data_IF_738172538559
#
_entry.id   IF_738172538559
#
_cell.length_a   1.000
_cell.length_b   1.000
_cell.length_c   1.000
_cell.angle_alpha   90.00
_cell.angle_beta   90.00
_cell.angle_gamma   90.00
#
_symmetry.space_group_name_H-M   'P 1'
#
loop_
_entity.id
_entity.type
_entity.pdbx_description
1 polymer ?
#
# COMPACT_ATOMS: atom_id res chain seq x y z
N UNK A 1 -37.29 -35.21 -62.97
CA UNK A 1 -37.24 -33.83 -62.31
C UNK A 1 -37.44 -34.38 -60.19
N UNK A 2 -36.05 -34.04 -60.00
CA UNK A 2 -35.97 -35.03 -58.68
C UNK A 2 -35.51 -33.70 -58.03
N UNK A 3 -35.76 -32.78 -57.22
CA UNK A 3 -35.63 -32.23 -56.17
C UNK A 3 -34.65 -32.28 -55.21
N UNK A 4 -33.54 -32.01 -54.95
CA UNK A 4 -32.76 -32.23 -53.68
C UNK A 4 -32.77 -31.14 -52.52
N UNK A 5 -33.21 -31.18 -51.74
CA UNK A 5 -33.75 -30.32 -50.46
C UNK A 5 -32.17 -31.17 -49.70
N UNK A 6 -30.67 -29.86 -49.43
CA UNK A 6 -29.82 -29.27 -48.91
C UNK A 6 -30.24 -28.73 -47.77
N UNK A 7 -30.38 -29.41 -46.35
CA UNK A 7 -30.37 -28.87 -45.02
C UNK A 7 -28.98 -28.86 -44.47
N UNK A 8 -28.72 -27.27 -44.40
CA UNK A 8 -28.28 -26.84 -43.46
C UNK A 8 -28.37 -26.98 -41.76
N UNK A 9 -27.20 -27.26 -41.73
CA UNK A 9 -27.30 -27.67 -40.24
C UNK A 9 -26.32 -26.21 -39.14
N UNK A 10 -27.26 -25.34 -38.44
CA UNK A 10 -26.51 -24.58 -38.09
C UNK A 10 -26.21 -24.49 -37.02
N UNK A 11 -24.80 -24.86 -36.42
CA UNK A 11 -24.12 -25.08 -35.16
C UNK A 11 -23.56 -23.89 -34.54
N UNK A 12 -24.94 -23.43 -33.75
CA UNK A 12 -24.84 -22.36 -32.54
C UNK A 12 -23.58 -22.60 -31.51
N UNK A 13 -22.42 -22.33 -31.57
CA UNK A 13 -21.51 -22.49 -30.69
C UNK A 13 -21.71 -21.33 -29.89
N UNK A 14 -21.97 -22.14 -28.29
CA UNK A 14 -21.74 -20.95 -27.83
C UNK A 14 -20.66 -20.76 -26.82
N UNK A 15 -20.44 -20.13 -26.70
CA UNK A 15 -19.09 -19.06 -26.73
C UNK A 15 -19.84 -19.03 -24.90
N UNK A 16 -18.91 -19.59 -23.98
CA UNK A 16 -18.83 -19.55 -22.47
C UNK A 16 -18.27 -18.18 -22.02
N UNK A 17 -18.73 -17.41 -20.97
CA UNK A 17 -17.54 -15.88 -21.10
C UNK A 17 -16.50 -16.68 -20.28
N UNK A 18 -15.41 -16.72 -20.71
CA UNK A 18 -14.30 -16.58 -19.41
C UNK A 18 -14.19 -15.79 -18.19
N UNK A 19 -14.54 -16.43 -17.19
CA UNK A 19 -14.51 -15.64 -16.30
C UNK A 19 -12.96 -14.79 -16.00
N UNK A 20 -12.57 -13.77 -15.99
CA UNK A 20 -11.30 -13.14 -16.24
C UNK A 20 -10.68 -13.19 -15.02
N UNK A 21 -9.43 -14.19 -14.83
CA UNK A 21 -8.83 -14.31 -13.31
C UNK A 21 -8.39 -12.79 -13.20
N UNK A 22 -8.24 -12.27 -11.50
CA UNK A 22 -7.89 -10.99 -11.11
C UNK A 22 -6.84 -10.62 -11.88
N UNK A 23 -6.60 -9.50 -12.27
CA UNK A 23 -5.04 -8.80 -13.34
C UNK A 23 -4.53 -8.57 -12.01
N UNK A 24 -3.33 -9.31 -13.06
CA UNK A 24 -1.97 -8.51 -11.69
C UNK A 24 -2.38 -7.51 -10.82
N UNK A 25 -2.79 -6.57 -11.73
CA UNK A 25 -2.84 -4.83 -10.76
C UNK A 25 -3.89 -5.03 -9.97
N UNK A 26 -4.96 -6.13 -9.71
CA UNK A 26 -6.35 -6.10 -8.62
C UNK A 26 -5.57 -6.49 -7.34
N UNK A 27 -4.39 -7.95 -7.80
CA UNK A 27 -3.69 -8.44 -6.26
C UNK A 27 -2.64 -7.87 -5.75
N UNK A 28 -1.71 -6.39 -6.82
CA UNK A 28 -0.98 -5.77 -6.19
C UNK A 28 -1.51 -4.51 -5.40
N UNK A 29 -2.67 -4.15 -5.96
CA UNK A 29 -3.59 -2.70 -5.26
C UNK A 29 -4.08 -3.49 -3.43
N UNK A 30 -4.70 -5.12 -3.81
CA UNK A 30 -4.86 -5.73 -2.52
C UNK A 30 -3.70 -6.09 -1.46
N UNK A 31 -2.38 -6.63 -1.57
CA UNK A 31 -1.42 -6.85 -1.36
C UNK A 31 -1.09 -4.90 -0.69
N UNK A 32 -1.08 -3.71 -1.26
CA UNK A 32 -0.69 -2.61 -0.78
C UNK A 32 -1.48 -2.30 0.02
N UNK A 33 -2.78 -2.25 0.08
CA UNK A 33 -3.89 -1.82 1.08
C UNK A 33 -3.32 -2.72 1.99
N UNK A 34 -3.01 -4.28 2.28
CA UNK A 34 -3.12 -4.77 3.32
C UNK A 34 -1.68 -4.31 3.84
N UNK A 35 -0.49 -4.25 3.30
CA UNK A 35 0.95 -3.65 3.70
C UNK A 35 0.47 -2.03 4.35
N UNK A 36 -0.32 -1.51 3.78
CA UNK A 36 -0.84 -0.17 4.64
C UNK A 36 -1.30 -0.51 5.98
N UNK A 37 -2.71 -1.22 5.97
CA UNK A 37 -2.80 -1.85 7.34
C UNK A 37 -2.02 -2.15 8.37
N UNK A 38 -1.02 -3.40 8.36
CA UNK A 38 0.29 -4.00 8.32
C UNK A 38 1.47 -3.38 8.87
N UNK A 39 1.31 -1.98 8.14
CA UNK A 39 2.23 -1.01 8.66
C UNK A 39 1.68 -0.30 10.26
N UNK A 40 0.36 0.25 10.20
CA UNK A 40 -0.22 0.65 11.14
C UNK A 40 -0.24 0.00 12.57
N UNK A 41 -0.83 -1.30 11.98
CA UNK A 41 -0.29 -2.35 13.39
C UNK A 41 1.02 -2.63 14.36
N UNK A 42 1.89 -2.96 12.80
CA UNK A 42 3.27 -3.36 13.64
C UNK A 42 3.79 -1.86 13.92
N UNK A 43 3.13 -0.50 13.55
CA UNK A 43 4.00 0.63 14.12
C UNK A 43 3.36 0.75 16.00
N UNK A 44 2.44 0.28 16.19
CA UNK A 44 1.10 0.55 17.23
C UNK A 44 1.83 -0.57 18.42
N UNK A 45 2.45 -1.91 17.80
CA UNK A 45 3.21 -2.78 18.20
C UNK A 45 4.50 -2.74 18.29
N UNK A 46 5.01 -1.12 18.07
CA UNK A 46 6.18 -1.04 18.30
C UNK A 46 7.13 -2.40 17.54
N UNK A 47 6.90 -3.35 16.77
CA UNK A 47 7.59 -4.44 15.99
C UNK A 47 8.54 -3.84 15.10
N UNK A 48 9.33 -3.77 15.76
CA UNK A 48 10.56 -3.11 14.87
C UNK A 48 11.30 -4.19 13.28
N UNK A 49 11.42 -5.50 13.50
CA UNK A 49 11.81 -6.20 12.72
C UNK A 49 10.18 -6.36 11.61
N UNK A 50 8.95 -6.60 11.92
CA UNK A 50 8.40 -6.09 10.94
C UNK A 50 8.49 -4.73 10.22
N UNK A 51 8.32 -3.73 11.23
CA UNK A 51 8.22 -2.48 10.36
C UNK A 51 9.91 -2.49 9.40
N UNK A 52 11.05 -2.69 9.69
CA UNK A 52 12.21 -2.88 8.78
C UNK A 52 11.89 -3.42 7.47
N UNK A 53 11.13 -4.74 7.35
CA UNK A 53 10.89 -5.72 6.41
C UNK A 53 9.99 -5.10 5.16
N UNK A 54 8.79 -3.94 5.66
CA UNK A 54 8.36 -2.93 4.86
C UNK A 54 8.76 -2.09 4.12
N UNK A 55 9.89 -1.05 4.45
CA UNK A 55 10.29 -0.73 4.12
C UNK A 55 11.45 -0.91 3.51
N UNK A 56 12.12 -0.13 2.36
CA UNK A 56 12.72 -0.42 1.47
C UNK A 56 14.86 0.41 2.53
N UNK A 57 15.75 -0.34 2.07
CA UNK A 57 17.27 0.18 2.61
C UNK A 57 17.04 1.51 1.82
N UNK A 58 16.89 2.07 1.13
CA UNK A 58 16.49 3.34 0.55
C UNK A 58 15.55 4.70 0.92
N UNK A 59 14.68 4.04 1.77
CA UNK A 59 13.36 4.44 2.05
C UNK A 59 14.22 5.71 3.12
N UNK A 60 13.53 7.20 2.62
CA UNK A 60 13.33 8.24 3.27
C UNK A 60 11.56 9.07 3.03
N UNK A 61 11.89 9.71 4.04
CA UNK A 61 11.20 11.22 3.87
C UNK A 61 11.85 12.47 3.63
N UNK A 62 10.37 13.48 3.32
CA UNK A 62 11.44 15.10 3.62
C UNK A 62 10.30 15.44 4.94
N UNK A 63 11.21 16.45 6.19
CA UNK A 63 9.92 16.92 6.61
C UNK A 63 9.82 17.43 7.06
N UNK A 64 9.09 18.30 7.40
CA UNK A 64 8.25 20.06 6.74
C UNK A 64 9.49 21.12 6.99
N UNK A 65 10.73 20.31 7.54
CA UNK A 65 11.79 21.70 7.64
C UNK A 65 12.77 21.16 6.35
N UNK A 66 12.79 20.48 5.58
CA UNK A 66 13.04 20.42 4.40
C UNK A 66 13.72 19.43 4.59
N UNK A 67 14.16 18.63 5.60
CA UNK A 67 15.45 17.42 6.50
C UNK A 67 15.20 16.31 5.14
N UNK A 68 15.53 15.56 5.43
CA UNK A 68 15.58 14.03 5.52
C UNK A 68 15.48 13.30 6.20
N UNK A 69 14.05 12.41 6.10
CA UNK A 69 14.56 11.40 7.28
C UNK A 69 14.85 9.90 6.91
N UNK A 70 15.35 9.13 7.79
CA UNK A 70 15.91 7.69 6.66
C UNK A 70 15.51 6.77 7.71
N UNK A 71 15.27 5.43 6.79
CA UNK A 71 14.79 4.31 7.76
C UNK A 71 15.81 3.94 8.87
N UNK A 72 16.92 4.11 9.05
CA UNK A 72 17.70 4.39 9.71
C UNK A 72 17.26 5.12 11.19
N UNK A 73 17.02 6.31 10.97
CA UNK A 73 16.43 7.23 11.95
C UNK A 73 15.41 6.55 12.14
N UNK A 74 14.70 6.23 11.19
CA UNK A 74 12.42 5.71 12.17
C UNK A 74 13.47 4.50 13.11
N UNK A 75 14.13 3.66 12.33
CA UNK A 75 14.02 2.27 13.77
C UNK A 75 14.68 2.61 15.03
N UNK A 76 15.36 4.09 14.52
CA UNK A 76 16.22 4.08 15.62
C UNK A 76 15.25 5.19 16.88
N UNK A 77 14.23 5.59 16.07
CA UNK A 77 13.45 7.00 17.10
C UNK A 77 12.50 5.61 17.48
N UNK A 78 12.00 4.83 16.55
CA UNK A 78 10.98 3.39 17.39
C UNK A 78 11.91 2.81 18.54
N UNK A 79 12.92 2.47 18.30
CA UNK A 79 13.55 1.25 19.81
C UNK A 79 14.09 2.23 20.83
N UNK A 80 14.14 3.56 20.15
CA UNK A 80 14.36 4.56 21.36
C UNK A 80 12.99 4.85 22.40
N UNK A 81 11.85 4.71 21.86
CA UNK A 81 10.16 5.11 22.18
C UNK A 81 10.64 6.86 21.88
N UNK A 82 11.65 7.20 21.53
CA UNK A 82 11.35 9.05 21.37
C UNK A 82 10.30 9.10 20.18
N UNK A 83 9.59 8.25 19.39
CA UNK A 83 8.54 7.57 18.26
C UNK A 83 7.54 6.84 18.92
N UNK A 84 6.36 7.01 18.80
CA UNK A 84 5.13 5.60 19.45
C UNK A 84 4.47 5.94 18.70
N UNK A 85 3.50 5.02 18.07
CA UNK A 85 2.01 5.51 17.46
C UNK A 85 1.61 4.56 18.61
N UNK A 86 0.56 5.16 19.23
CA UNK A 86 0.09 4.76 20.07
C UNK A 86 -1.74 3.96 19.84
N UNK A 87 -2.50 4.90 18.67
CA UNK A 87 -3.65 4.36 18.04
C UNK A 87 -3.26 4.94 16.10
N UNK A 88 -3.93 4.14 15.54
CA UNK A 88 -4.24 4.13 14.35
C UNK A 88 -5.46 3.96 13.66
N UNK A 89 -6.01 4.74 12.81
CA UNK A 89 -7.03 4.03 11.36
C UNK A 89 -6.49 4.87 10.12
N UNK A 90 -6.32 3.61 9.84
CA UNK A 90 -6.37 3.91 8.57
C UNK A 90 -7.71 3.88 7.20
N UNK A 91 -7.64 5.29 6.80
CA UNK A 91 -8.82 5.67 5.71
C UNK A 91 -8.96 4.75 4.43
N UNK A 92 -9.74 4.43 3.81
CA UNK A 92 -9.83 3.99 2.66
C UNK A 92 -8.57 4.77 1.64
N UNK A 93 -7.69 4.20 0.93
CA UNK A 93 -6.42 4.41 0.24
C UNK A 93 -6.59 4.11 -1.30
N UNK A 94 -6.66 5.13 -2.05
CA UNK A 94 -6.06 5.02 -3.56
C UNK A 94 -4.90 4.55 -4.10
N UNK A 95 -4.82 3.11 -4.86
CA UNK A 95 -3.56 2.64 -5.26
C UNK A 95 -3.60 2.67 -6.67
N UNK A 96 -2.61 2.88 -7.58
CA UNK A 96 -2.14 3.24 -8.60
C UNK A 96 -0.62 2.52 -8.66
N UNK A 97 -0.81 1.51 -9.48
CA UNK A 97 0.69 0.28 -10.27
C UNK A 97 0.46 0.97 -11.56
N UNK A 98 1.94 0.97 -11.79
CA UNK A 98 3.13 0.87 -12.97
C UNK A 98 3.97 -0.06 -12.93
N UNK A 99 3.80 -1.44 -13.06
CA UNK A 99 4.49 -2.45 -13.35
C UNK A 99 5.28 -2.91 -11.76
N UNK A 100 6.15 -2.43 -11.26
CA UNK A 100 7.03 -2.89 -10.41
C UNK A 100 7.25 -1.95 -9.44
N UNK A 101 6.38 -0.51 -9.77
CA UNK A 101 6.29 0.68 -8.73
C UNK A 101 4.44 0.93 -8.68
N UNK A 102 4.27 1.27 -7.73
CA UNK A 102 3.11 1.75 -7.08
C UNK A 102 2.72 3.04 -6.29
N UNK A 103 1.66 3.77 -6.57
CA UNK A 103 1.67 5.20 -5.64
C UNK A 103 0.22 4.39 -4.36
N UNK A 104 0.45 4.90 -3.66
CA UNK A 104 -0.80 4.48 -2.38
C UNK A 104 -0.88 5.81 -1.74
N UNK A 105 -1.65 6.73 -1.62
CA UNK A 105 -2.35 8.13 -0.85
C UNK A 105 -3.76 7.82 -0.21
N UNK A 106 -3.65 8.84 0.85
CA UNK A 106 -5.08 8.78 1.22
C UNK A 106 -4.64 9.32 2.87
N UNK A 107 -5.49 8.93 3.44
CA UNK A 107 -5.69 10.05 5.07
C UNK A 107 -5.46 8.56 6.13
N UNK A 108 -4.48 8.83 7.48
CA UNK A 108 -4.67 8.05 8.36
C UNK A 108 -5.11 9.43 9.57
N UNK A 109 -5.76 8.67 10.63
CA UNK A 109 -6.18 9.07 11.76
C UNK A 109 -5.04 8.28 12.85
N UNK A 110 -4.41 9.35 13.60
CA UNK A 110 -3.34 8.70 14.60
C UNK A 110 -2.72 9.31 16.09
N UNK A 111 -2.75 8.73 17.07
CA UNK A 111 -2.15 9.20 18.24
C UNK A 111 -0.92 8.64 18.29
N UNK A 112 -0.13 9.54 18.48
CA UNK A 112 1.21 9.33 18.67
C UNK A 112 1.85 10.25 19.71
N UNK A 113 2.92 9.67 20.58
CA UNK A 113 4.01 10.02 21.78
C UNK A 113 5.10 10.51 21.22
N UNK A 114 5.29 11.81 20.80
CA UNK A 114 6.26 12.14 20.23
C UNK A 114 7.25 13.56 21.96
N UNK A 115 8.48 13.28 22.17
CA UNK A 115 9.43 13.43 23.56
C UNK A 115 8.38 13.58 24.53
N UNK A 116 7.68 12.55 24.41
CA UNK A 116 6.67 12.52 25.92
C UNK A 116 5.14 13.12 26.26
N UNK A 117 5.03 13.88 24.77
CA UNK A 117 3.52 14.24 24.39
C UNK A 117 2.54 13.70 23.06
N UNK A 118 1.91 13.33 23.88
CA UNK A 118 0.55 13.02 23.16
C UNK A 118 0.33 13.61 22.02
N UNK A 119 -0.22 13.51 21.06
CA UNK A 119 -0.86 14.29 20.24
C UNK A 119 -1.88 13.15 18.78
N UNK A 120 -2.96 14.11 18.89
CA UNK A 120 -3.82 13.69 18.12
C UNK A 120 -4.08 13.93 16.74
N UNK A 121 -3.50 13.48 15.27
CA UNK A 121 -3.86 14.38 14.47
C UNK A 121 -4.21 13.28 13.03
N UNK A 122 -4.72 14.28 11.95
CA UNK A 122 -5.11 13.84 10.96
C UNK A 122 -3.81 14.24 9.82
N UNK A 123 -3.78 12.76 9.14
CA UNK A 123 -2.55 12.99 8.15
C UNK A 123 -2.59 12.84 6.80
N UNK A 124 -2.85 13.49 5.78
CA UNK A 124 -2.67 13.14 4.79
C UNK A 124 -1.70 12.69 3.65
N UNK A 125 -1.21 11.47 3.14
CA UNK A 125 -0.10 10.82 2.62
C UNK A 125 0.00 10.12 1.15
N UNK A 126 1.18 10.60 0.77
CA UNK A 126 1.46 9.52 -0.53
C UNK A 126 2.84 8.67 0.25
N UNK A 127 2.60 7.55 -0.30
CA UNK A 127 3.69 6.44 -0.24
C UNK A 127 4.01 6.16 -1.41
N UNK A 128 4.82 6.18 -2.44
CA UNK A 128 5.90 5.05 -3.76
C UNK A 128 6.27 3.63 -3.14
N UNK A 129 5.89 2.84 -3.23
CA UNK A 129 6.23 1.13 -3.56
C UNK A 129 6.83 1.22 -4.36
N UNK A 130 7.98 -0.09 -4.40
CA UNK A 130 8.59 -0.59 -5.59
C UNK A 130 8.51 -2.36 -5.06
N UNK A 131 8.24 -2.73 -6.09
CA UNK A 131 8.42 -3.99 -5.71
C UNK A 131 9.90 -4.74 -5.85
N UNK A 132 10.28 -5.62 -4.62
CA UNK A 132 11.79 -6.14 -4.88
C UNK A 132 11.71 -7.51 -3.91
N UNK A 133 12.21 -8.21 -4.85
CA UNK A 133 11.88 -9.87 -4.46
C UNK A 133 10.53 -10.59 -4.50
N UNK A 134 9.71 -9.83 -4.96
CA UNK A 134 8.19 -10.49 -5.42
C UNK A 134 7.51 -9.48 -3.83
N UNK A 135 7.73 -8.89 -3.09
CA UNK A 135 7.00 -7.82 -2.17
C UNK A 135 7.40 -6.51 -2.41
N UNK A 136 6.23 -5.75 -2.25
CA UNK A 136 5.96 -4.71 -2.00
C UNK A 136 6.57 -3.86 -0.52
N UNK A 137 7.47 -2.81 -0.97
CA UNK A 137 8.42 -2.06 0.27
C UNK A 137 7.73 -1.08 0.01
N UNK A 138 7.97 0.03 0.87
CA UNK A 138 7.83 1.49 0.72
C UNK A 138 9.31 2.10 0.46
N UNK A 139 9.32 2.66 -0.18
CA UNK A 139 10.79 3.95 -0.80
C UNK A 139 10.62 5.14 -0.69
N UNK A 140 9.70 5.87 -0.65
CA UNK A 140 9.43 7.29 -0.84
C UNK A 140 8.23 7.50 0.40
N UNK A 141 7.72 8.29 1.04
CA UNK A 141 6.65 9.02 1.54
C UNK A 141 7.39 10.23 1.50
N UNK A 142 5.62 11.00 1.79
CA UNK A 142 5.46 12.14 1.53
C UNK A 142 3.86 12.42 2.77
N UNK A 143 3.99 13.63 4.07
CA UNK A 143 2.23 13.16 4.07
C UNK A 143 2.49 14.78 5.13
N UNK A 144 1.58 15.58 4.95
CA UNK A 144 1.20 16.67 5.58
C UNK A 144 -0.28 16.81 6.79
N UNK A 145 0.23 17.45 8.08
CA UNK A 145 -1.10 17.28 8.86
C UNK A 145 -1.72 18.20 7.98
N UNK A 146 -3.57 17.82 8.29
CA UNK A 146 -4.57 18.04 7.83
C UNK A 146 -5.09 19.39 8.84
N UNK A 147 -5.24 19.00 9.76
CA UNK A 147 -5.44 20.16 11.19
C UNK A 147 -4.88 19.34 11.81
#
# INVERSE_FOLDING_TARGET
>A
MKHLVASVLLAAAFAVPASAAPSADSSAVTAIKQLGQDMGDAMVALDVERIDRMFGDDWMTIGQSGSAYTKAELLSDIKSGKKKLTWFELRPIDVQVFGDVAIAQGNVLEKRVVDGQETEMELVYQDVLKKREGRWVVVRSTGAKVK
#
